data_IF_782621238429
#
_entry.id   IF_782621238429
#
_cell.length_a   1.000
_cell.length_b   1.000
_cell.length_c   1.000
_cell.angle_alpha   90.00
_cell.angle_beta   90.00
_cell.angle_gamma   90.00
#
_symmetry.space_group_name_H-M   'P 1'
#
loop_
_entity.id
_entity.type
_entity.pdbx_description
1 polymer ?
#
# COMPACT_ATOMS: atom_id res chain seq x y z
N UNK A 1 -8.27 5.70 13.38
CA UNK A 1 -7.56 4.91 12.07
C UNK A 1 -7.32 6.17 10.69
N UNK A 2 -6.08 5.77 10.59
CA UNK A 2 -5.75 6.46 9.83
C UNK A 2 -5.21 6.05 8.39
N UNK A 3 -6.61 6.61 7.12
CA UNK A 3 -6.43 6.18 5.53
C UNK A 3 -4.96 7.14 5.25
N UNK A 4 -4.35 6.76 4.37
CA UNK A 4 -3.59 7.15 3.39
C UNK A 4 -3.77 6.39 2.27
N UNK A 5 -4.19 7.54 0.96
CA UNK A 5 -3.75 6.92 -0.47
C UNK A 5 -2.52 7.14 -1.13
N UNK A 6 -1.68 6.35 -1.26
CA UNK A 6 -0.55 6.67 -2.03
C UNK A 6 -0.06 5.97 -3.38
N UNK A 7 0.53 6.46 -4.23
CA UNK A 7 1.15 5.95 -5.63
C UNK A 7 1.97 4.81 -5.40
N UNK A 8 2.29 3.74 -6.45
CA UNK A 8 3.31 2.71 -6.26
C UNK A 8 4.78 3.43 -5.65
N UNK A 9 5.53 4.53 -6.49
CA UNK A 9 6.34 5.36 -6.32
C UNK A 9 6.62 5.58 -4.24
N UNK A 10 5.49 6.47 -4.05
CA UNK A 10 5.21 6.42 -2.66
C UNK A 10 5.55 5.34 -1.47
N UNK A 11 4.29 3.77 -2.05
CA UNK A 11 4.71 3.09 -1.22
C UNK A 11 6.12 2.07 -1.34
N UNK A 12 6.84 2.69 -2.05
CA UNK A 12 8.28 2.04 -2.34
C UNK A 12 9.27 3.01 -1.58
N UNK A 13 9.37 4.40 -1.57
CA UNK A 13 9.73 4.89 -0.86
C UNK A 13 9.29 4.57 0.52
N UNK A 14 8.45 4.22 0.73
CA UNK A 14 8.16 4.08 2.68
C UNK A 14 8.57 2.63 3.24
N UNK A 15 8.83 1.55 1.77
CA UNK A 15 9.53 0.22 2.35
C UNK A 15 10.92 0.75 2.16
N UNK A 16 11.74 1.47 1.62
CA UNK A 16 13.22 2.30 1.35
C UNK A 16 13.65 2.83 2.56
N UNK A 17 12.63 3.77 2.98
CA UNK A 17 12.59 4.16 4.42
C UNK A 17 12.58 3.22 5.32
N UNK A 18 12.31 2.27 5.31
CA UNK A 18 12.04 1.15 6.21
C UNK A 18 11.14 1.39 7.35
N UNK A 19 9.84 2.69 7.04
CA UNK A 19 8.54 3.20 7.83
C UNK A 19 7.67 1.61 7.34
N UNK A 20 7.61 1.52 6.45
CA UNK A 20 6.62 -0.26 6.49
C UNK A 20 7.70 -1.20 6.55
N UNK A 21 7.56 -2.15 7.63
CA UNK A 21 8.33 -3.15 7.87
C UNK A 21 7.40 -4.43 7.54
N UNK A 22 8.30 -5.41 6.71
CA UNK A 22 7.37 -7.06 6.75
C UNK A 22 7.75 -8.00 8.03
N UNK A 23 6.55 -8.07 8.79
CA UNK A 23 6.40 -9.24 9.78
C UNK A 23 6.43 -10.31 10.08
N UNK A 24 5.88 -10.93 8.39
CA UNK A 24 5.90 -12.34 8.10
C UNK A 24 4.12 -12.47 7.98
N UNK A 25 3.28 -11.66 9.43
CA UNK A 25 1.93 -12.04 9.06
C UNK A 25 1.07 -10.55 8.46
N UNK A 26 1.59 -9.32 8.09
CA UNK A 26 1.61 -8.29 7.62
C UNK A 26 2.27 -6.76 7.39
N UNK A 27 1.86 -5.76 7.58
CA UNK A 27 2.69 -4.89 7.64
C UNK A 27 2.91 -4.30 8.93
N UNK A 28 4.12 -3.21 9.01
CA UNK A 28 4.13 -2.94 10.36
C UNK A 28 4.53 -1.47 10.05
N UNK A 29 4.08 0.02 10.44
CA UNK A 29 4.19 1.03 10.27
C UNK A 29 4.23 1.58 11.96
N UNK A 30 5.43 2.65 11.80
CA UNK A 30 5.43 2.84 13.53
C UNK A 30 4.89 1.94 14.93
N UNK A 31 5.69 0.75 14.67
CA UNK A 31 4.95 -0.28 15.51
C UNK A 31 2.92 -0.59 15.58
N UNK A 32 2.49 -0.28 14.57
CA UNK A 32 1.24 -0.54 14.18
C UNK A 32 0.62 -1.39 13.43
N UNK A 33 0.13 -2.05 13.52
CA UNK A 33 -0.14 -2.99 11.66
C UNK A 33 -0.56 -2.26 10.97
N UNK A 34 -0.25 -2.37 9.60
CA UNK A 34 -0.95 -1.55 8.32
C UNK A 34 -1.34 -2.14 7.17
N UNK A 35 -2.62 -2.27 6.62
CA UNK A 35 -2.96 -2.46 5.53
C UNK A 35 -2.83 -2.08 4.10
N UNK A 36 -2.34 -2.86 3.19
CA UNK A 36 -2.03 -2.27 2.13
C UNK A 36 -3.25 -2.66 1.25
N UNK A 37 -3.87 -1.66 0.40
CA UNK A 37 -4.85 -2.39 -0.46
C UNK A 37 -4.75 -1.68 -1.91
N UNK A 38 -4.29 -2.83 -2.93
CA UNK A 38 -4.34 -1.56 -4.41
C UNK A 38 -5.56 -1.29 -5.02
N UNK A 39 -5.75 -0.05 -4.96
CA UNK A 39 -6.46 0.47 -5.84
C UNK A 39 -6.50 0.49 -7.69
N UNK A 40 -7.02 -0.23 -8.22
CA UNK A 40 -7.42 -0.33 -9.51
C UNK A 40 -8.55 0.40 -10.15
N UNK A 41 -8.33 1.75 -10.70
CA UNK A 41 -9.56 2.27 -11.00
C UNK A 41 -10.03 1.85 -12.37
N UNK A 42 -9.22 1.16 -13.35
CA UNK A 42 -9.16 0.50 -14.92
C UNK A 42 -10.29 -0.91 -14.49
N UNK A 43 -11.37 -0.79 -14.96
CA UNK A 43 -12.21 -2.11 -15.70
C UNK A 43 -10.79 -3.00 -16.42
N UNK A 44 -9.89 -3.70 -16.25
CA UNK A 44 -8.98 -3.95 -16.96
C UNK A 44 -9.46 -5.21 -18.53
N UNK A 45 -10.09 -3.78 -19.88
CA UNK A 45 -9.95 -4.15 -21.11
C UNK A 45 -8.69 -5.05 -21.84
N UNK A 46 -7.63 -4.71 -21.13
CA UNK A 46 -6.53 -5.64 -21.25
C UNK A 46 -5.08 -5.97 -20.04
N UNK A 47 -4.78 -7.13 -20.39
CA UNK A 47 -3.84 -7.74 -19.34
C UNK A 47 -2.59 -7.10 -18.82
N UNK A 48 -2.48 -5.78 -19.66
CA UNK A 48 -1.41 -4.90 -19.64
C UNK A 48 -1.76 -3.74 -18.56
N UNK A 49 -3.17 -3.50 -18.60
CA UNK A 49 -3.33 -2.22 -17.87
C UNK A 49 -3.76 -2.84 -16.17
N UNK A 50 -3.66 -4.69 -15.81
CA UNK A 50 -3.41 -4.98 -14.95
C UNK A 50 -2.53 -4.85 -13.69
N UNK A 51 -1.10 -4.30 -14.74
CA UNK A 51 0.61 -3.82 -14.26
C UNK A 51 0.03 -2.86 -13.45
N UNK A 52 -0.55 -1.36 -13.88
CA UNK A 52 -0.60 -0.69 -13.88
C UNK A 52 -1.34 -0.15 -12.63
N UNK A 53 -1.70 -0.94 -11.18
CA UNK A 53 -2.27 0.20 -10.07
C UNK A 53 -1.17 1.54 -9.64
N UNK A 54 -1.99 2.38 -10.31
CA UNK A 54 -1.50 3.75 -9.90
C UNK A 54 -1.39 4.04 -8.74
N UNK A 55 -2.38 3.10 -7.82
CA UNK A 55 -2.65 3.93 -6.09
C UNK A 55 -2.90 2.40 -5.29
N UNK A 56 -2.59 2.88 -4.18
CA UNK A 56 -2.35 1.65 -3.10
C UNK A 56 -2.92 2.60 -1.87
N UNK A 57 -3.96 1.68 -1.05
CA UNK A 57 -4.79 2.69 -0.33
C UNK A 57 -3.81 1.68 1.37
N UNK A 58 -3.23 2.42 2.21
CA UNK A 58 -2.82 1.85 3.46
C UNK A 58 -3.68 2.56 4.03
N UNK A 59 -4.13 1.66 5.47
CA UNK A 59 -4.86 1.55 6.14
C UNK A 59 -3.94 1.46 7.58
N UNK A 60 -3.92 2.28 8.37
CA UNK A 60 -2.84 1.94 9.46
C UNK A 60 -4.23 1.35 11.05
N UNK A 61 -4.05 0.75 11.35
CA UNK A 61 -4.87 0.10 12.34
C UNK A 61 -3.92 0.88 13.49
N UNK A 62 -4.19 1.61 13.87
CA UNK A 62 -3.66 2.00 15.33
C UNK A 62 -5.17 1.77 16.13
N UNK A 63 -4.48 1.47 17.33
CA UNK A 63 -5.15 0.70 18.81
C UNK A 63 -4.98 2.11 19.84
#
# INVERSE_FOLDING_TARGET
>A
MEEKILSKEELIQLFEDKIIIDSGKGWIMDNKEVQIIALHDVDPKFLQDVTNAKYYKLIVKGN
#
